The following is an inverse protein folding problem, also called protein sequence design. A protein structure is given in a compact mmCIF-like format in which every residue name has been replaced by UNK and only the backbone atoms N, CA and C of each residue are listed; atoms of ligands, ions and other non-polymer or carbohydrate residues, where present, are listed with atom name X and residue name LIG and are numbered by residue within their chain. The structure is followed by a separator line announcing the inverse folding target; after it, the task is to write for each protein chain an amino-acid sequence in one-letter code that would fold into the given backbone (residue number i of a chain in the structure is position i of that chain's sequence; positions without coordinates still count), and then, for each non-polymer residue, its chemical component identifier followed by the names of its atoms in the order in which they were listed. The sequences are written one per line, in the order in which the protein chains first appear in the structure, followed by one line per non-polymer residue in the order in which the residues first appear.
data_IF_466160516372
#
_entry.id   IF_466160516372
#
_cell.length_a   1.000
_cell.length_b   1.000
_cell.length_c   1.000
_cell.angle_alpha   90.00
_cell.angle_beta   90.00
_cell.angle_gamma   90.00
#
_symmetry.space_group_name_H-M   'P 1'
#
loop_
_entity.id
_entity.type
_entity.pdbx_description
1 polymer ?
#
# COMPACT_ATOMS: atom_id res chain seq x y z
N UNK A 1 6.13 -24.43 46.95
CA UNK A 1 5.71 -25.76 46.29
C UNK A 1 6.36 -26.18 45.55
N UNK A 2 6.63 -27.30 44.97
CA UNK A 2 7.92 -27.58 43.58
C UNK A 2 6.96 -28.23 42.82
N UNK A 3 7.10 -27.37 41.49
CA UNK A 3 6.61 -27.48 39.79
C UNK A 3 6.73 -28.89 39.40
N UNK A 4 5.62 -29.87 39.09
CA UNK A 4 5.46 -30.98 38.87
C UNK A 4 5.89 -30.57 37.20
N UNK A 5 6.99 -30.70 36.84
CA UNK A 5 7.40 -31.00 35.23
C UNK A 5 6.75 -32.19 34.54
N UNK A 6 5.70 -32.54 33.73
CA UNK A 6 5.37 -33.76 33.47
C UNK A 6 5.68 -33.65 32.17
N UNK A 7 6.68 -34.65 32.08
CA UNK A 7 7.56 -34.75 31.16
C UNK A 7 6.95 -35.49 30.12
N UNK A 8 6.66 -34.64 29.20
CA UNK A 8 5.75 -35.13 27.80
C UNK A 8 7.38 -36.24 27.28
N UNK A 9 6.85 -37.41 27.37
CA UNK A 9 8.02 -38.72 26.67
C UNK A 9 7.43 -38.83 24.92
N UNK A 10 8.10 -37.14 24.11
CA UNK A 10 7.59 -37.32 22.65
C UNK A 10 8.03 -38.32 21.88
N UNK A 11 7.82 -40.08 21.62
CA UNK A 11 8.01 -40.35 20.68
C UNK A 11 8.25 -40.01 19.14
N UNK A 12 9.07 -39.28 18.99
CA UNK A 12 8.77 -38.57 18.00
C UNK A 12 9.13 -39.57 16.53
N UNK A 13 7.62 -40.48 16.49
CA UNK A 13 7.58 -40.54 15.20
C UNK A 13 7.72 -39.24 13.81
N UNK A 14 8.71 -39.84 12.97
CA UNK A 14 9.03 -39.20 12.44
C UNK A 14 7.57 -38.66 11.80
N UNK A 15 7.44 -37.73 10.97
CA UNK A 15 5.80 -37.59 10.67
C UNK A 15 6.30 -38.07 9.04
N UNK A 16 5.12 -39.33 8.49
CA UNK A 16 4.87 -39.98 7.62
C UNK A 16 4.74 -39.33 6.59
N UNK A 17 5.43 -39.16 5.70
CA UNK A 17 4.54 -38.15 4.16
C UNK A 17 3.25 -38.87 3.75
N UNK A 18 2.36 -38.55 2.95
CA UNK A 18 1.77 -38.86 1.95
C UNK A 18 1.79 -40.05 0.98
N UNK A 19 2.39 -40.41 0.99
CA UNK A 19 3.24 -41.71 0.01
C UNK A 19 3.09 -42.68 0.14
N UNK A 20 2.99 -43.78 -0.68
CA UNK A 20 3.24 -45.11 -0.62
C UNK A 20 4.55 -45.60 0.69
N UNK A 21 3.88 -46.29 1.81
CA UNK A 21 4.97 -46.87 2.80
C UNK A 21 5.14 -45.92 3.78
N UNK A 22 4.37 -44.31 3.73
CA UNK A 22 4.68 -43.46 4.73
C UNK A 22 5.48 -42.29 3.95
N UNK A 23 6.15 -42.48 3.02
CA UNK A 23 7.35 -41.47 2.08
C UNK A 23 6.78 -40.07 2.18
N UNK A 24 7.84 -39.34 2.03
CA UNK A 24 7.13 -37.65 1.12
C UNK A 24 7.23 -37.96 -0.34
N UNK A 25 6.07 -37.23 -1.05
CA UNK A 25 6.13 -37.07 -2.39
C UNK A 25 7.35 -36.41 -2.69
N UNK A 26 7.52 -35.99 -3.78
CA UNK A 26 8.03 -34.93 -4.58
C UNK A 26 7.18 -34.09 -5.14
N UNK A 27 7.89 -33.05 -5.56
CA UNK A 27 6.64 -31.94 -6.07
C UNK A 27 6.44 -32.31 -7.84
N UNK A 28 5.04 -32.91 -7.83
CA UNK A 28 4.62 -33.09 -9.29
C UNK A 28 4.48 -34.38 -9.21
N UNK A 29 5.20 -35.43 -7.98
CA UNK A 29 4.55 -36.48 -8.24
C UNK A 29 3.50 -37.13 -8.57
N UNK A 30 3.12 -37.44 -9.10
CA UNK A 30 1.46 -38.56 -9.88
C UNK A 30 1.77 -39.81 -9.41
N UNK A 31 1.00 -40.05 -8.04
CA UNK A 31 1.08 -41.64 -8.03
C UNK A 31 -0.36 -42.06 -7.98
N UNK A 32 -0.86 -43.12 -8.90
CA UNK A 32 -1.92 -43.77 -9.42
C UNK A 32 -2.71 -43.99 -8.41
N UNK A 33 -4.03 -43.80 -8.06
CA UNK A 33 -4.64 -44.79 -6.93
C UNK A 33 -4.97 -46.05 -7.22
N UNK A 34 -5.06 -46.71 -5.89
CA UNK A 34 -5.12 -48.15 -6.03
C UNK A 34 -6.75 -48.03 -6.28
N UNK A 35 -7.22 -49.24 -6.93
CA UNK A 35 -8.71 -49.75 -7.00
C UNK A 35 -9.44 -48.90 -5.65
N UNK A 36 -9.47 -49.62 -4.38
CA UNK A 36 -10.29 -49.44 -3.23
C UNK A 36 -10.35 -47.94 -2.90
N UNK A 37 -8.98 -47.64 -2.98
CA UNK A 37 -8.55 -45.84 -2.84
C UNK A 37 -9.35 -44.70 -4.19
N UNK A 38 -9.66 -45.43 -4.80
CA UNK A 38 -10.65 -44.77 -5.99
C UNK A 38 -11.93 -44.52 -6.02
N UNK A 39 -12.61 -45.94 -4.97
CA UNK A 39 -13.91 -46.59 -4.21
C UNK A 39 -14.29 -45.41 -3.89
N UNK A 40 -13.47 -45.64 -2.72
CA UNK A 40 -13.41 -44.74 -1.40
C UNK A 40 -13.94 -42.92 -1.54
N UNK A 41 -12.69 -42.74 -2.90
CA UNK A 41 -13.02 -41.36 -3.16
C UNK A 41 -14.07 -41.15 -3.63
N UNK A 42 -14.63 -41.42 -4.72
CA UNK A 42 -15.90 -41.92 -5.01
C UNK A 42 -16.74 -41.81 -4.01
N UNK A 43 -17.05 -42.68 -3.13
CA UNK A 43 -17.76 -42.58 -1.91
C UNK A 43 -17.77 -41.82 -1.50
N UNK A 44 -16.86 -41.02 -0.82
CA UNK A 44 -16.33 -39.24 -0.43
C UNK A 44 -17.45 -38.27 -1.40
N UNK A 45 -17.00 -38.33 -2.89
CA UNK A 45 -17.37 -37.64 -3.42
C UNK A 45 -19.10 -37.67 -3.53
N UNK A 46 -19.67 -38.84 -3.76
CA UNK A 46 -20.91 -39.33 -3.61
C UNK A 46 -21.62 -38.01 -2.79
N UNK A 47 -20.93 -38.30 -1.43
CA UNK A 47 -21.31 -37.53 0.05
C UNK A 47 -21.18 -36.55 0.54
N UNK A 48 -19.85 -35.47 0.04
CA UNK A 48 -19.41 -34.49 0.32
C UNK A 48 -19.47 -33.44 -1.18
N UNK A 49 -19.29 -34.16 -2.11
CA UNK A 49 -19.00 -33.52 -3.89
C UNK A 49 -20.40 -32.70 -4.19
N UNK A 50 -21.08 -32.77 -5.45
CA UNK A 50 -22.25 -31.86 -6.01
C UNK A 50 -22.52 -30.99 -5.54
N UNK A 51 -21.32 -29.76 -5.02
CA UNK A 51 -21.92 -28.14 -4.88
C UNK A 51 -21.82 -27.96 -3.27
N UNK A 52 -21.41 -28.97 -2.24
CA UNK A 52 -21.47 -28.81 -0.86
C UNK A 52 -20.42 -28.37 -0.40
N UNK A 53 -19.43 -28.32 -1.06
CA UNK A 53 -17.67 -27.67 -0.46
C UNK A 53 -17.52 -26.51 -1.67
N UNK A 54 -18.38 -26.51 -2.36
CA UNK A 54 -18.27 -24.93 -2.98
C UNK A 54 -19.37 -24.01 -2.55
N UNK A 55 -20.35 -24.24 -2.10
CA UNK A 55 -21.00 -23.41 -1.00
C UNK A 55 -20.71 -23.28 0.25
N UNK A 56 -19.97 -24.01 0.85
CA UNK A 56 -18.73 -23.80 1.89
C UNK A 56 -17.50 -22.51 1.44
N UNK A 57 -16.57 -22.77 0.80
CA UNK A 57 -15.85 -22.45 0.48
C UNK A 57 -16.12 -21.21 -0.01
N UNK A 58 -17.42 -20.58 -0.67
CA UNK A 58 -17.81 -19.50 -1.53
C UNK A 58 -18.28 -18.67 -0.16
N UNK A 59 -19.52 -19.62 0.83
CA UNK A 59 -19.51 -18.62 2.22
C UNK A 59 -18.29 -18.20 2.80
N UNK A 60 -16.78 -19.26 3.19
CA UNK A 60 -16.30 -18.68 3.86
C UNK A 60 -15.32 -17.37 2.89
N UNK A 61 -15.05 -17.35 1.64
CA UNK A 61 -14.64 -16.33 0.91
C UNK A 61 -15.26 -15.18 0.96
N UNK A 62 -16.91 -15.64 1.10
CA UNK A 62 -17.79 -13.72 1.15
C UNK A 62 -17.22 -13.11 3.05
N UNK A 63 -17.20 -14.51 3.73
CA UNK A 63 -17.05 -14.05 5.29
C UNK A 63 -15.61 -12.87 4.96
N UNK A 64 -14.51 -13.12 4.36
CA UNK A 64 -13.41 -12.79 4.22
C UNK A 64 -13.76 -11.27 3.72
N UNK A 65 -14.86 -11.21 3.02
CA UNK A 65 -15.15 -9.78 2.15
C UNK A 65 -14.80 -9.58 0.97
N UNK A 66 -15.13 -10.63 -0.23
CA UNK A 66 -15.13 -11.15 -1.23
C UNK A 66 -15.75 -10.78 -1.95
N UNK A 67 -16.53 -10.02 -3.35
CA UNK A 67 -17.84 -10.21 -3.81
C UNK A 67 -18.44 -11.76 -4.07
N UNK A 68 -19.75 -11.74 -4.29
CA UNK A 68 -20.46 -12.95 -4.84
C UNK A 68 -19.89 -13.85 -5.73
N UNK A 69 -19.38 -13.05 -6.87
CA UNK A 69 -19.18 -13.40 -8.51
C UNK A 69 -18.30 -14.63 -8.22
N UNK A 70 -17.36 -13.24 -7.56
CA UNK A 70 -15.65 -13.71 -7.69
C UNK A 70 -15.72 -15.19 -6.44
N UNK A 71 -16.33 -15.13 -5.51
CA UNK A 71 -16.57 -16.24 -4.21
C UNK A 71 -17.09 -16.76 -5.08
N UNK A 72 -17.58 -17.41 -5.51
CA UNK A 72 -18.31 -18.59 -6.51
C UNK A 72 -17.10 -19.22 -7.38
N UNK A 73 -16.46 -18.10 -8.26
CA UNK A 73 -15.40 -19.10 -9.44
C UNK A 73 -13.97 -19.59 -8.37
N UNK A 74 -13.84 -18.79 -7.41
CA UNK A 74 -13.11 -19.45 -6.56
C UNK A 74 -13.29 -20.38 -5.84
N UNK A 75 -14.32 -20.27 -5.40
CA UNK A 75 -14.63 -22.24 -4.80
C UNK A 75 -14.99 -23.00 -5.23
N UNK A 76 -14.92 -23.30 -6.57
CA UNK A 76 -14.51 -24.24 -7.47
C UNK A 76 -13.17 -24.84 -7.87
N UNK A 77 -12.53 -23.86 -7.76
CA UNK A 77 -10.93 -23.94 -7.65
C UNK A 77 -10.34 -24.55 -6.04
N UNK A 78 -11.16 -23.71 -5.37
CA UNK A 78 -10.88 -24.25 -3.78
C UNK A 78 -11.02 -25.79 -4.09
N UNK A 79 -12.26 -26.20 -3.84
CA UNK A 79 -13.01 -27.10 -3.75
C UNK A 79 -12.29 -28.20 -4.67
N UNK A 80 -11.80 -27.90 -5.77
CA UNK A 80 -10.95 -29.13 -6.49
C UNK A 80 -9.86 -29.44 -6.31
N UNK A 81 -9.13 -28.40 -5.43
CA UNK A 81 -7.47 -28.40 -4.61
C UNK A 81 -7.76 -29.43 -3.59
N UNK A 82 -8.94 -29.10 -2.86
CA UNK A 82 -9.14 -30.02 -1.51
C UNK A 82 -9.24 -31.42 -2.52
N UNK A 83 -10.19 -32.03 -3.29
CA UNK A 83 -10.51 -33.46 -3.95
C UNK A 83 -9.10 -33.69 -4.14
N UNK A 84 -8.29 -33.00 -5.41
CA UNK A 84 -6.88 -33.54 -5.24
C UNK A 84 -6.15 -33.47 -4.05
N UNK A 85 -6.23 -33.05 -3.19
CA UNK A 85 -5.71 -33.13 -2.28
C UNK A 85 -5.70 -34.22 -1.38
N UNK A 86 -7.20 -34.74 -1.16
CA UNK A 86 -7.83 -36.02 -0.63
C UNK A 86 -7.37 -37.46 -1.47
N UNK A 87 -6.98 -37.15 -2.92
CA UNK A 87 -6.58 -38.16 -3.61
C UNK A 87 -4.84 -38.59 -3.34
N UNK A 88 -4.53 -37.52 -3.21
CA UNK A 88 -2.72 -37.90 -2.33
C UNK A 88 -2.63 -38.25 -1.32
N UNK A 89 -3.60 -38.20 -0.46
CA UNK A 89 -3.34 -38.66 0.98
C UNK A 89 -3.27 -40.07 1.29
N UNK A 90 -2.55 -40.54 0.60
CA UNK A 90 -2.52 -42.53 0.59
C UNK A 90 -2.67 -43.28 2.06
N UNK A 91 -2.43 -42.44 2.56
CA UNK A 91 -1.98 -42.76 4.06
C UNK A 91 -2.51 -41.89 5.47
N UNK A 92 -3.79 -41.36 4.96
CA UNK A 92 -4.32 -40.48 5.78
C UNK A 92 -5.79 -40.91 5.99
N UNK A 93 -6.62 -40.19 7.21
CA UNK A 93 -7.51 -41.01 7.61
C UNK A 93 -8.94 -40.52 6.63
N UNK A 94 -9.06 -40.10 5.83
CA UNK A 94 -10.19 -39.94 5.01
C UNK A 94 -9.68 -40.95 3.85
N UNK A 95 -8.82 -41.62 3.34
CA UNK A 95 -8.44 -42.34 2.38
C UNK A 95 -7.43 -43.73 3.07
N UNK A 96 -7.70 -43.96 4.24
CA UNK A 96 -7.64 -45.07 5.73
C UNK A 96 -8.44 -46.18 5.13
N UNK A 97 -7.57 -47.55 5.54
CA UNK A 97 -8.75 -48.33 5.91
C UNK A 97 -10.02 -48.61 7.08
N UNK A 98 -9.48 -47.43 7.92
CA UNK A 98 -10.12 -47.88 8.89
C UNK A 98 -11.22 -46.64 8.94
N UNK A 99 -12.79 -47.37 9.63
CA UNK A 99 -14.09 -46.60 8.97
C UNK A 99 -14.21 -45.23 10.05
N UNK A 100 -13.95 -44.10 9.80
CA UNK A 100 -14.48 -43.16 9.98
C UNK A 100 -15.41 -42.53 10.40
N UNK A 101 -16.31 -42.16 11.33
CA UNK A 101 -17.24 -41.30 11.32
C UNK A 101 -18.16 -40.34 10.02
N UNK A 102 -18.98 -40.60 9.86
CA UNK A 102 -19.59 -39.22 9.12
C UNK A 102 -18.88 -38.00 9.53
N UNK A 103 -19.07 -37.77 10.80
CA UNK A 103 -18.79 -36.28 11.39
C UNK A 103 -17.22 -36.24 11.45
N UNK A 104 -16.21 -37.10 11.61
CA UNK A 104 -14.94 -36.97 11.44
C UNK A 104 -14.77 -36.98 9.79
N UNK A 105 -15.54 -37.26 8.74
CA UNK A 105 -14.89 -37.43 7.50
C UNK A 105 -15.44 -35.64 7.27
N UNK A 106 -16.54 -35.00 7.50
CA UNK A 106 -16.85 -33.96 7.23
C UNK A 106 -15.90 -32.74 8.08
N UNK A 107 -15.71 -33.09 9.24
CA UNK A 107 -14.99 -32.20 9.79
C UNK A 107 -13.60 -32.28 9.29
N UNK A 108 -13.06 -33.10 8.61
CA UNK A 108 -11.59 -33.52 7.75
C UNK A 108 -11.68 -33.08 6.80
N UNK A 109 -12.91 -32.70 5.59
CA UNK A 109 -13.08 -32.23 4.43
C UNK A 109 -13.22 -30.65 4.35
N UNK A 110 -14.45 -30.11 5.47
CA UNK A 110 -14.34 -28.80 6.06
C UNK A 110 -13.30 -28.08 6.62
N UNK A 111 -12.70 -28.72 7.21
CA UNK A 111 -11.47 -28.14 7.72
C UNK A 111 -10.21 -28.09 6.66
N UNK A 112 -9.93 -29.05 5.58
CA UNK A 112 -9.42 -28.43 4.54
C UNK A 112 -9.51 -27.57 3.65
N UNK A 113 -10.97 -27.51 3.15
CA UNK A 113 -11.60 -26.17 2.86
C UNK A 113 -10.85 -24.81 3.60
N UNK A 114 -11.26 -24.40 4.93
CA UNK A 114 -10.81 -23.62 5.48
C UNK A 114 -9.28 -23.68 5.50
N UNK A 115 -8.87 -24.62 4.85
CA UNK A 115 -7.12 -24.59 5.14
C UNK A 115 -6.28 -23.99 3.88
N UNK A 116 -7.08 -24.25 2.45
CA UNK A 116 -7.02 -23.79 1.41
C UNK A 116 -7.55 -22.49 1.35
N UNK A 117 -8.82 -21.77 1.65
CA UNK A 117 -9.01 -20.56 1.48
C UNK A 117 -7.81 -19.52 2.65
N UNK A 118 -7.71 -20.03 3.68
CA UNK A 118 -6.27 -19.56 4.19
C UNK A 118 -5.26 -19.45 3.76
N UNK A 119 -4.51 -20.37 2.72
CA UNK A 119 -3.88 -20.80 2.06
C UNK A 119 -4.03 -19.75 0.84
N UNK A 120 -5.02 -19.35 0.55
CA UNK A 120 -5.32 -18.66 -1.01
C UNK A 120 -5.42 -16.79 -0.63
N UNK A 121 -5.27 -16.93 0.61
CA UNK A 121 -4.98 -15.12 1.02
C UNK A 121 -3.89 -15.07 1.87
N UNK A 122 -2.89 -15.94 1.99
CA UNK A 122 -1.73 -15.77 2.31
C UNK A 122 -0.87 -16.01 1.35
N UNK A 123 -1.23 -16.26 0.20
CA UNK A 123 -0.57 -16.64 -1.16
C UNK A 123 -0.96 -14.53 -1.81
N UNK A 124 -2.14 -14.68 -1.86
CA UNK A 124 -2.35 -13.23 -2.08
C UNK A 124 -1.71 -12.27 -0.95
N UNK A 125 -1.10 -12.66 0.39
CA UNK A 125 -0.64 -11.63 0.60
C UNK A 125 0.68 -11.28 0.47
N UNK A 126 1.49 -12.28 -0.76
CA UNK A 126 2.65 -12.00 -1.70
C UNK A 126 2.92 -10.71 -2.14
N UNK A 127 3.51 -9.44 -1.81
CA UNK A 127 3.75 -8.48 -3.02
C UNK A 127 4.22 -8.51 -4.09
N UNK A 128 3.34 -9.73 -4.82
CA UNK A 128 3.63 -9.98 -6.21
C UNK A 128 2.29 -10.26 -6.87
N UNK A 129 2.03 -9.56 -7.89
CA UNK A 129 0.77 -9.06 -8.48
C UNK A 129 1.27 -9.27 -9.92
N UNK A 130 -0.08 -9.62 -10.82
CA UNK A 130 0.14 -9.65 -12.17
C UNK A 130 0.48 -8.24 -12.87
N UNK A 131 1.89 -7.91 -13.00
CA UNK A 131 2.19 -6.68 -13.82
C UNK A 131 0.99 -6.43 -15.19
N UNK A 132 0.50 -5.00 -15.36
CA UNK A 132 -0.51 -5.00 -16.12
C UNK A 132 0.69 -3.83 -17.22
N UNK A 133 1.05 -4.14 -17.93
CA UNK A 133 1.80 -3.23 -19.12
C UNK A 133 1.22 -1.97 -19.34
N UNK A 134 0.28 -2.64 -19.75
CA UNK A 134 -0.94 -1.29 -19.87
C UNK A 134 -0.95 0.10 -19.11
N UNK A 135 -0.75 -0.15 -17.73
CA UNK A 135 -1.00 0.62 -16.25
C UNK A 135 0.59 1.65 -16.63
N UNK A 136 0.35 2.98 -17.12
CA UNK A 136 1.47 3.73 -16.75
C UNK A 136 1.66 3.87 -15.92
N UNK A 137 1.61 3.71 -14.19
CA UNK A 137 1.60 3.57 -13.02
C UNK A 137 2.98 2.34 -12.79
N UNK A 138 3.12 1.22 -13.57
CA UNK A 138 4.03 0.41 -13.73
C UNK A 138 4.27 0.28 -14.37
N UNK A 139 4.07 0.92 -15.57
CA UNK A 139 5.07 1.51 -16.56
C UNK A 139 6.41 2.12 -16.02
N UNK A 140 6.12 3.09 -15.27
CA UNK A 140 6.89 4.40 -14.48
C UNK A 140 7.56 3.72 -13.22
N UNK A 141 7.05 2.14 -12.84
CA UNK A 141 7.54 1.94 -11.55
C UNK A 141 8.92 0.99 -11.89
N UNK A 142 8.47 0.37 -13.32
CA UNK A 142 9.54 -0.52 -13.89
C UNK A 142 10.42 -0.06 -14.89
N UNK A 143 10.61 1.74 -14.78
CA UNK A 143 11.15 2.33 -15.85
C UNK A 143 12.72 2.48 -15.56
N UNK A 144 13.31 2.24 -14.23
CA UNK A 144 14.65 2.15 -14.02
C UNK A 144 14.96 1.15 -14.40
N UNK A 145 14.62 0.17 -15.02
CA UNK A 145 15.07 -1.22 -15.69
C UNK A 145 15.32 -1.53 -16.75
N UNK A 146 14.09 -0.84 -17.46
CA UNK A 146 13.44 -0.73 -19.17
C UNK A 146 14.73 0.09 -19.89
N UNK A 147 15.66 -0.62 -20.91
CA UNK A 147 16.84 0.45 -21.30
C UNK A 147 16.20 1.57 -22.80
N UNK A 148 14.91 0.92 -22.59
CA UNK A 148 13.90 1.77 -23.38
C UNK A 148 13.08 2.68 -23.05
N UNK A 149 13.00 4.14 -22.77
CA UNK A 149 12.45 4.98 -21.59
C UNK A 149 10.40 4.98 -21.95
N UNK A 150 10.56 4.53 -20.83
CA UNK A 150 9.15 4.86 -20.83
C UNK A 150 8.58 5.88 -21.79
N UNK A 151 7.26 6.11 -22.40
CA UNK A 151 6.72 6.97 -22.66
C UNK A 151 6.61 8.23 -21.72
N UNK A 152 6.67 8.89 -21.01
CA UNK A 152 6.64 10.49 -20.29
C UNK A 152 5.10 10.87 -20.76
N UNK A 153 4.30 10.79 -19.95
CA UNK A 153 3.13 11.52 -20.38
C UNK A 153 3.50 12.77 -20.92
N UNK A 154 2.98 13.68 -21.73
CA UNK A 154 3.18 14.57 -22.87
C UNK A 154 2.35 15.21 -21.77
N UNK A 155 2.19 16.39 -20.90
CA UNK A 155 2.11 17.45 -20.23
C UNK A 155 0.78 18.06 -21.45
N UNK A 156 -0.17 18.27 -21.20
CA UNK A 156 -0.42 19.39 -21.72
C UNK A 156 -0.31 20.99 -21.82
N UNK A 157 0.15 21.63 -23.05
CA UNK A 157 1.19 22.72 -23.15
C UNK A 157 0.93 24.00 -21.90
N UNK A 158 -0.34 24.05 -21.36
CA UNK A 158 -0.44 25.03 -20.35
C UNK A 158 0.22 24.61 -18.82
N UNK A 159 -0.04 23.49 -18.67
CA UNK A 159 1.21 22.84 -17.68
C UNK A 159 3.06 22.26 -18.08
N UNK A 160 2.92 22.15 -19.13
CA UNK A 160 4.35 22.17 -19.38
C UNK A 160 5.33 23.53 -19.16
N UNK A 161 4.18 24.73 -19.76
CA UNK A 161 4.74 25.90 -19.21
C UNK A 161 4.87 26.43 -17.84
N UNK A 162 3.92 25.76 -17.30
CA UNK A 162 4.58 26.35 -15.95
C UNK A 162 5.26 25.32 -15.43
N UNK A 163 5.48 24.33 -15.70
CA UNK A 163 6.26 23.19 -15.38
C UNK A 163 7.96 23.36 -16.02
N UNK A 164 8.23 24.00 -16.47
CA UNK A 164 9.03 24.22 -17.16
C UNK A 164 10.31 25.14 -16.53
N UNK A 165 9.22 26.37 -16.19
CA UNK A 165 10.16 27.05 -15.16
C UNK A 165 10.36 27.24 -13.57
N UNK A 166 10.30 25.62 -13.34
CA UNK A 166 10.73 25.54 -12.03
C UNK A 166 12.30 25.41 -12.77
N UNK A 167 12.83 24.97 -11.31
CA UNK A 167 14.21 24.23 -11.29
C UNK A 167 14.62 23.07 -11.53
N UNK A 168 15.30 22.94 -12.21
CA UNK A 168 15.67 21.55 -13.05
C UNK A 168 15.68 19.72 -11.71
N UNK A 169 16.07 20.35 -10.35
CA UNK A 169 15.63 19.05 -9.60
C UNK A 169 14.69 18.90 -9.02
N UNK A 170 13.95 20.38 -8.90
CA UNK A 170 12.36 20.21 -8.28
C UNK A 170 11.45 19.49 -9.70
N UNK A 171 11.66 20.27 -10.73
CA UNK A 171 10.89 20.25 -11.85
C UNK A 171 11.06 18.58 -12.19
N UNK A 172 12.24 17.82 -12.14
CA UNK A 172 12.50 16.10 -12.14
C UNK A 172 11.74 15.79 -10.82
N UNK A 173 11.85 16.07 -9.63
CA UNK A 173 11.25 15.19 -8.70
C UNK A 173 9.23 15.17 -8.93
N UNK A 174 9.14 16.36 -9.23
CA UNK A 174 7.56 16.97 -9.40
C UNK A 174 6.88 15.93 -10.88
N UNK A 175 7.39 15.99 -11.99
CA UNK A 175 7.35 15.25 -12.80
C UNK A 175 7.54 13.73 -12.92
N UNK A 176 8.38 12.95 -11.82
CA UNK A 176 8.50 11.41 -11.21
C UNK A 176 7.39 11.08 -10.92
N UNK A 177 7.14 12.30 -9.59
CA UNK A 177 5.72 11.96 -8.89
C UNK A 177 4.53 11.73 -9.49
N UNK A 178 3.83 13.15 -10.43
CA UNK A 178 3.15 12.78 -10.99
C UNK A 178 3.23 11.60 -12.31
N UNK A 179 4.07 10.92 -12.53
CA UNK A 179 4.21 9.94 -13.44
C UNK A 179 3.45 8.44 -12.31
N UNK A 180 3.50 9.36 -10.87
CA UNK A 180 3.09 7.61 -9.83
C UNK A 180 4.26 7.36 -9.02
N UNK A 181 5.06 7.84 -9.65
CA UNK A 181 6.51 6.81 -9.08
C UNK A 181 6.45 7.30 -7.28
N UNK A 182 7.23 6.23 -6.79
CA UNK A 182 6.82 5.80 -5.31
C UNK A 182 8.24 6.72 -4.74
N UNK A 183 8.07 7.35 -3.96
CA UNK A 183 8.62 8.67 -3.26
C UNK A 183 10.14 8.20 -2.70
N UNK A 184 10.17 6.82 -2.58
CA UNK A 184 11.59 6.03 -2.45
C UNK A 184 12.16 6.35 -3.53
N UNK A 185 11.78 5.83 -4.46
CA UNK A 185 12.43 5.89 -5.80
C UNK A 185 12.88 6.76 -6.53
N UNK A 186 11.51 8.17 -6.21
CA UNK A 186 12.27 9.26 -7.14
C UNK A 186 13.48 10.14 -6.46
N UNK A 187 13.60 9.44 -4.75
CA UNK A 187 14.55 10.07 -4.00
C UNK A 187 16.23 9.37 -4.79
N UNK A 188 16.10 8.12 -4.99
CA UNK A 188 17.18 7.25 -5.73
C UNK A 188 17.30 7.85 -7.01
N UNK A 189 16.55 8.23 -7.91
CA UNK A 189 16.38 8.70 -9.18
C UNK A 189 16.90 9.90 -9.06
N UNK A 190 16.63 11.13 -7.93
CA UNK A 190 17.47 12.63 -8.06
C UNK A 190 19.02 12.02 -7.26
N UNK A 191 19.08 11.13 -6.64
CA UNK A 191 20.25 11.04 -6.25
C UNK A 191 20.52 11.76 -4.52
N UNK A 192 18.74 11.65 -4.15
CA UNK A 192 19.08 12.18 -3.12
C UNK A 192 17.89 11.66 -1.91
N UNK A 193 18.08 12.06 -0.62
CA UNK A 193 17.08 10.98 0.54
C UNK A 193 16.34 11.19 0.65
N UNK A 194 15.39 10.25 1.49
CA UNK A 194 13.88 10.75 0.89
C UNK A 194 13.08 11.60 1.60
N UNK A 195 13.68 12.16 2.77
CA UNK A 195 13.07 13.79 3.13
C UNK A 195 13.00 14.79 2.08
N UNK A 196 14.67 15.08 1.21
CA UNK A 196 14.96 15.84 0.68
C UNK A 196 14.22 15.27 -0.96
N UNK A 197 13.57 14.31 -1.10
CA UNK A 197 13.14 13.98 -2.37
C UNK A 197 11.25 14.47 -1.87
N UNK A 198 11.06 14.33 -0.60
CA UNK A 198 9.72 15.32 -0.36
C UNK A 198 9.75 16.61 -0.45
N UNK A 199 10.88 17.42 -0.47
CA UNK A 199 10.88 18.64 -0.12
C UNK A 199 11.05 19.28 -1.48
N UNK A 200 11.62 18.60 -2.30
CA UNK A 200 11.58 19.24 -3.59
C UNK A 200 10.17 19.22 -4.31
N UNK A 201 9.69 17.91 -4.38
CA UNK A 201 7.99 17.78 -5.07
C UNK A 201 7.39 19.27 -3.77
N UNK A 202 7.90 18.97 -3.11
CA UNK A 202 6.69 20.48 -2.42
C UNK A 202 7.02 21.89 -2.70
N UNK A 203 8.77 21.88 -2.49
CA UNK A 203 8.58 23.32 -3.02
C UNK A 203 8.45 23.28 -4.55
N UNK A 204 8.55 22.70 -5.62
CA UNK A 204 7.81 22.89 -6.84
C UNK A 204 6.37 23.19 -7.12
N UNK A 205 5.62 22.51 -6.37
CA UNK A 205 4.23 23.00 -6.09
C UNK A 205 4.10 24.15 -5.67
N UNK A 206 4.83 24.48 -4.35
CA UNK A 206 4.44 25.77 -4.02
C UNK A 206 4.73 27.27 -5.43
N UNK A 207 6.21 27.03 -6.16
CA UNK A 207 7.19 27.57 -7.24
C UNK A 207 5.63 27.92 -8.17
N UNK A 208 5.26 26.93 -8.63
CA UNK A 208 4.02 26.63 -9.04
C UNK A 208 2.98 27.64 -9.00
N UNK A 209 2.61 27.54 -7.48
CA UNK A 209 1.42 28.66 -6.99
C UNK A 209 2.01 29.93 -7.19
N UNK A 210 2.94 30.24 -6.82
CA UNK A 210 3.52 31.50 -6.85
C UNK A 210 3.28 32.60 -8.37
N UNK A 211 3.96 31.44 -9.19
CA UNK A 211 4.10 32.18 -10.56
C UNK A 211 3.07 32.09 -11.03
N UNK A 212 1.66 31.32 -10.85
CA UNK A 212 0.68 30.75 -11.37
C UNK A 212 -0.72 31.35 -10.99
N UNK A 213 -0.97 32.95 -10.65
CA UNK A 213 -1.88 33.13 -10.22
C UNK A 213 -3.14 32.46 -9.99
N UNK A 214 -3.43 32.22 -11.63
CA UNK A 214 -4.90 31.16 -11.70
C UNK A 214 -5.40 30.19 -10.78
N UNK A 215 -3.53 29.80 -10.33
CA UNK A 215 -3.82 28.63 -9.39
C UNK A 215 -3.69 28.67 -7.90
N UNK A 216 -3.52 30.10 -7.70
CA UNK A 216 -3.64 30.64 -5.81
C UNK A 216 -4.39 32.35 -6.33
N UNK A 217 -5.02 32.55 -4.54
CA UNK A 217 -5.40 33.90 -4.70
C UNK A 217 -4.27 35.43 -4.96
N UNK A 218 -5.26 36.07 -5.35
CA UNK A 218 -4.74 37.46 -4.90
C UNK A 218 -3.70 37.62 -4.24
N UNK A 219 -2.26 38.13 -4.11
CA UNK A 219 -1.49 38.43 -3.12
C UNK A 219 -2.42 39.53 -2.57
N UNK A 220 -2.34 39.53 -0.90
CA UNK A 220 -2.85 40.39 -0.14
C UNK A 220 -1.78 41.35 -0.18
N UNK A 221 -2.79 42.65 -0.29
CA UNK A 221 -1.71 43.99 -0.62
C UNK A 221 -1.10 44.74 1.13
N UNK A 222 0.62 44.25 1.05
CA UNK A 222 1.37 44.51 1.90
C UNK A 222 0.20 45.68 3.41
N UNK A 223 0.36 46.58 2.63
CA UNK A 223 -0.60 48.10 3.28
C UNK A 223 -1.85 47.73 4.17
N UNK A 224 -2.53 47.15 3.75
CA UNK A 224 -3.96 46.19 4.16
C UNK A 224 -3.22 45.50 5.52
N UNK A 225 -1.91 45.05 6.02
CA UNK A 225 -1.56 43.89 6.91
C UNK A 225 -1.51 44.62 8.39
N UNK A 226 -2.22 44.12 8.72
CA UNK A 226 -1.37 44.25 10.71
C UNK A 226 0.49 44.86 10.54
N UNK A 227 0.33 45.50 11.70
CA UNK A 227 1.75 46.21 11.87
C UNK A 227 3.15 45.12 12.18
N UNK A 228 2.65 44.24 12.83
CA UNK A 228 3.19 43.08 13.06
C UNK A 228 3.60 42.04 12.33
N UNK A 229 2.63 41.85 10.90
CA UNK A 229 2.65 40.90 9.96
C UNK A 229 3.20 41.55 9.03
N UNK A 230 3.61 43.04 8.79
CA UNK A 230 4.58 43.55 8.23
C UNK A 230 5.62 43.21 8.30
N UNK A 231 5.80 43.47 9.93
CA UNK A 231 7.49 43.25 10.46
C UNK A 231 8.23 42.06 10.08
N UNK A 232 7.29 41.42 10.47
CA UNK A 232 7.45 39.34 10.44
C UNK A 232 7.89 38.74 9.08
N UNK A 233 6.90 39.45 7.61
CA UNK A 233 7.02 39.72 6.64
C UNK A 233 8.49 40.44 6.08
N UNK A 234 8.99 41.36 6.70
CA UNK A 234 9.97 41.96 6.03
C UNK A 234 11.21 41.47 6.40
N UNK A 235 11.15 40.39 7.86
CA UNK A 235 12.45 39.69 8.01
C UNK A 235 12.22 38.29 7.16
N UNK A 236 11.38 37.70 5.85
CA UNK A 236 11.38 36.66 5.67
C UNK A 236 11.85 37.01 3.88
N UNK A 237 12.19 35.75 3.55
CA UNK A 237 12.78 35.73 1.97
C UNK A 237 12.03 36.11 1.42
N UNK A 238 12.20 36.62 -0.19
CA UNK A 238 11.22 37.06 -1.43
C UNK A 238 10.30 35.66 -1.42
N UNK A 239 10.87 34.50 -1.38
CA UNK A 239 10.14 33.72 -1.90
C UNK A 239 9.51 33.32 -0.85
N UNK A 240 9.33 32.94 0.87
CA UNK A 240 8.41 33.08 1.55
C UNK A 240 7.59 34.35 1.72
N UNK A 241 8.33 35.40 1.59
CA UNK A 241 7.14 36.42 1.65
C UNK A 241 5.85 36.25 0.36
N UNK A 242 6.36 35.79 -0.96
CA UNK A 242 5.49 35.73 -1.81
C UNK A 242 4.40 34.85 -1.79
N UNK A 243 4.81 33.69 -0.59
CA UNK A 243 4.17 32.53 -0.70
C UNK A 243 3.21 32.82 1.00
N UNK A 244 3.57 33.56 1.50
CA UNK A 244 2.51 33.77 2.23
C UNK A 244 1.32 35.05 2.26
N UNK A 245 1.89 35.83 1.28
CA UNK A 245 0.68 36.82 1.13
C UNK A 245 -0.90 36.43 0.19
N UNK A 246 -0.13 35.04 -0.71
CA UNK A 246 -1.19 34.35 -1.25
C UNK A 246 -2.15 33.49 -0.39
N UNK A 247 -2.03 33.30 0.92
CA UNK A 247 -2.15 32.42 1.99
C UNK A 247 -3.54 33.08 2.44
N UNK A 248 -4.71 32.21 2.69
CA UNK A 248 -5.84 32.70 4.07
C UNK A 248 -5.19 33.52 5.31
N UNK A 249 -6.25 34.37 5.72
CA UNK A 249 -5.31 34.69 6.94
C UNK A 249 -4.90 34.25 8.03
N UNK A 250 -5.93 33.08 8.16
CA UNK A 250 -5.76 32.04 9.36
C UNK A 250 -3.93 31.33 9.30
N UNK A 251 -3.93 30.91 7.90
CA UNK A 251 -2.53 29.93 7.91
C UNK A 251 -1.77 30.98 7.33
N UNK A 252 -2.13 32.36 6.98
CA UNK A 252 -0.74 33.07 6.97
C UNK A 252 0.04 33.50 8.16
N UNK A 253 -0.85 33.98 9.16
CA UNK A 253 -0.91 34.51 10.67
C UNK A 253 -0.14 32.92 11.61
N UNK A 254 -0.75 32.19 11.03
CA UNK A 254 -0.03 30.54 11.77
C UNK A 254 1.35 30.24 11.62
N UNK A 255 1.94 30.54 9.86
CA UNK A 255 2.67 30.04 9.66
C UNK A 255 3.90 31.79 10.03
N UNK A 256 3.42 32.66 10.15
CA UNK A 256 4.83 33.75 11.05
C UNK A 256 5.04 33.49 12.06
N UNK A 257 3.95 33.09 12.91
CA UNK A 257 3.90 33.00 14.09
C UNK A 257 5.35 31.57 14.44
N UNK A 258 5.05 31.07 13.54
CA UNK A 258 5.60 29.44 13.79
C UNK A 258 6.94 29.14 12.76
N UNK A 259 6.88 30.25 12.00
CA UNK A 259 8.40 29.65 11.13
C UNK A 259 8.76 30.94 11.57
N UNK A 260 8.43 32.89 11.49
CA UNK A 260 8.75 33.50 12.03
C UNK A 260 9.37 33.90 13.67
N UNK A 261 8.75 33.47 14.59
CA UNK A 261 8.86 34.11 15.66
C UNK A 261 8.84 32.37 16.56
N UNK A 262 9.31 31.47 16.05
CA UNK A 262 9.47 29.79 16.50
C UNK A 262 8.61 29.41 17.56
N UNK A 263 7.44 30.19 17.55
CA UNK A 263 6.26 29.68 18.68
C UNK A 263 5.84 27.82 18.16
N UNK A 264 5.10 27.34 19.44
CA UNK A 264 5.05 25.97 19.29
C UNK A 264 2.91 26.21 18.48
N UNK A 265 2.54 24.96 18.16
CA UNK A 265 1.41 25.06 17.67
C UNK A 265 0.41 25.20 19.00
N UNK A 266 0.57 25.21 20.23
CA UNK A 266 -0.33 25.42 21.22
C UNK A 266 -0.15 26.80 21.38
N UNK A 267 0.72 27.74 21.45
CA UNK A 267 1.18 28.99 22.12
C UNK A 267 0.66 29.86 20.50
N UNK A 268 0.51 29.23 19.28
CA UNK A 268 0.28 29.69 18.05
C UNK A 268 -1.42 29.47 18.01
N UNK A 269 -1.73 28.63 18.60
CA UNK A 269 -3.69 28.49 18.34
C UNK A 269 -3.80 29.48 19.67
N UNK A 270 -3.04 29.81 20.49
CA UNK A 270 -3.71 30.73 21.85
C UNK A 270 -3.31 32.40 21.55
N UNK A 271 -2.36 32.14 20.59
CA UNK A 271 -2.28 33.98 19.73
C UNK A 271 -2.85 34.35 19.25
N UNK A 272 -3.72 33.49 18.17
CA UNK A 272 -4.38 33.76 16.93
C UNK A 272 -5.79 33.43 17.23
N UNK A 273 -6.48 32.98 18.76
CA UNK A 273 -7.60 32.67 19.65
C UNK A 273 -8.02 31.79 18.45
N UNK A 274 -7.61 30.90 17.98
CA UNK A 274 -8.44 29.56 16.98
C UNK A 274 -8.25 27.88 17.94
N UNK A 275 -8.93 27.26 17.58
CA UNK A 275 -8.25 25.53 17.66
C UNK A 275 -7.23 25.53 17.22
N UNK A 276 -6.97 24.72 17.64
CA UNK A 276 -5.62 23.90 17.36
C UNK A 276 -5.45 22.98 16.56
N UNK A 277 -6.88 22.27 15.63
CA UNK A 277 -7.33 21.94 14.68
C UNK A 277 -7.42 22.45 13.56
N UNK A 278 -7.14 23.86 13.60
CA UNK A 278 -7.37 24.89 12.31
C UNK A 278 -6.17 25.09 12.11
N UNK A 279 -4.92 25.31 12.85
CA UNK A 279 -3.62 25.56 12.92
C UNK A 279 -2.63 24.44 12.74
N UNK A 280 -2.65 22.78 12.82
CA UNK A 280 -2.38 21.66 12.76
C UNK A 280 -1.66 21.17 11.30
N UNK A 281 -3.25 21.45 10.69
CA UNK A 281 -3.21 21.13 9.36
C UNK A 281 -1.64 22.13 8.21
N UNK A 282 -2.27 23.32 8.83
CA UNK A 282 -1.25 24.30 7.95
C UNK A 282 0.32 24.11 8.53
N UNK A 283 0.27 24.12 9.74
CA UNK A 283 1.93 23.80 10.39
C UNK A 283 2.50 22.30 9.69
N UNK A 284 1.66 21.57 9.79
CA UNK A 284 1.92 20.16 9.51
C UNK A 284 2.72 20.05 8.01
N UNK A 285 1.82 20.77 7.12
CA UNK A 285 1.99 20.61 5.51
C UNK A 285 3.07 21.91 4.92
N UNK A 286 3.22 22.89 5.41
CA UNK A 286 3.45 23.92 4.67
C UNK A 286 4.70 24.85 5.73
N UNK A 287 4.70 24.53 6.63
CA UNK A 287 5.72 24.89 7.64
C UNK A 287 7.86 24.33 7.40
N UNK A 288 7.47 23.37 6.72
CA UNK A 288 8.65 22.72 6.32
C UNK A 288 9.07 23.08 5.05
N UNK A 289 8.05 23.33 4.21
CA UNK A 289 8.16 23.72 2.63
C UNK A 289 8.21 25.42 3.19
N UNK A 290 7.84 26.09 3.63
CA UNK A 290 8.15 27.62 4.11
C UNK A 290 9.81 27.70 4.23
N UNK A 291 9.78 27.16 5.71
CA UNK A 291 11.48 26.80 5.74
C UNK A 291 12.92 26.66 4.75
N UNK A 292 11.90 26.12 3.98
CA UNK A 292 13.68 25.47 2.87
C UNK A 292 12.82 26.82 2.55
N UNK A 293 12.29 27.62 1.50
CA UNK A 293 12.44 28.50 0.71
C UNK A 293 13.38 29.56 0.75
N UNK A 294 14.60 29.74 0.07
CA UNK A 294 15.56 30.94 0.04
C UNK A 294 15.25 32.16 -0.52
N UNK A 295 16.49 32.98 -0.98
CA UNK A 295 16.21 33.95 -1.55
C UNK A 295 16.31 33.33 -2.77
N UNK A 296 17.41 32.71 -3.56
CA UNK A 296 18.07 31.95 -4.68
C UNK A 296 17.13 31.74 -5.10
N UNK A 297 15.77 30.89 -4.66
CA UNK A 297 14.60 30.23 -5.17
C UNK A 297 14.07 31.34 -6.09
N UNK A 298 13.58 32.83 -6.05
CA UNK A 298 12.74 33.66 -6.61
C UNK A 298 13.63 33.49 -7.57
N UNK A 299 15.24 34.27 -7.66
CA UNK A 299 16.24 34.00 -8.52
C UNK A 299 16.54 33.54 -9.89
N UNK A 300 16.17 32.23 -9.47
CA UNK A 300 16.18 31.10 -10.90
C UNK A 300 14.73 31.20 -11.35
N UNK A 301 13.75 31.74 -10.99
CA UNK A 301 12.48 31.28 -10.94
C UNK A 301 12.02 32.66 -12.15
N UNK A 302 12.31 33.59 -12.04
CA UNK A 302 11.80 35.04 -12.71
C UNK A 302 12.78 35.16 -14.33
#
# INVERSE_FOLDING_TARGET
MPGTKTERRAEQTASRGNGPGGRKLERGEIIALTPKQSERLAELYAEFGGGRLERYAARKLMNYGMDRLQARELADDIAQDVWVAVARETTKPLMAADELSEDDRRIFLFGRVKTEVHQYFRRGSTSEFPVDWTDPVTCNTLCPVLSSGCARTTLPAYLDAMVSKLPERERTALLLRLEGMPMRRVAERVGVSYPTANRLVETALLLIQIENPVLSADPVPLESLPRWEREELARMSAAQRAALLRMDEISRRALLLHVGQDLNITEVARRLDVPRYQVLPVLGACATALRSLTADDMEQAA
#
